data_IF_671472631645
#
_entry.id   IF_671472631645
#
_cell.length_a   1.000
_cell.length_b   1.000
_cell.length_c   1.000
_cell.angle_alpha   90.00
_cell.angle_beta   90.00
_cell.angle_gamma   90.00
#
_symmetry.space_group_name_H-M   'P 1'
#
loop_
_entity.id
_entity.type
_entity.pdbx_description
1 polymer ?
#
# COMPACT_ATOMS: atom_id res chain seq x y z
N UNK A 1 -6.32 14.27 10.10
CA UNK A 1 -7.65 14.57 10.87
C UNK A 1 -8.72 13.88 10.35
N UNK A 2 -8.95 12.53 10.58
CA UNK A 2 -10.11 12.01 9.90
C UNK A 2 -11.95 13.12 9.39
N UNK A 3 -12.16 13.46 8.98
CA UNK A 3 -13.55 14.10 8.70
C UNK A 3 -14.60 13.18 9.20
N UNK A 4 -15.51 13.91 10.12
CA UNK A 4 -16.49 12.88 11.09
C UNK A 4 -17.29 12.78 10.07
N UNK A 5 -18.49 11.21 10.51
CA UNK A 5 -18.85 10.39 9.61
C UNK A 5 -20.38 11.22 9.11
N UNK A 6 -20.40 12.27 10.35
CA UNK A 6 -21.68 12.68 10.30
C UNK A 6 -21.94 14.47 8.79
N UNK A 7 -20.55 15.00 9.35
CA UNK A 7 -20.05 16.08 7.87
C UNK A 7 -20.19 15.35 6.81
N UNK A 8 -19.13 14.31 6.43
CA UNK A 8 -19.05 13.17 5.26
C UNK A 8 -20.52 13.65 4.53
N UNK A 9 -21.48 12.95 4.82
CA UNK A 9 -22.38 12.34 4.59
C UNK A 9 -23.54 13.78 4.59
N UNK A 10 -23.71 14.74 5.03
CA UNK A 10 -24.76 15.66 5.24
C UNK A 10 -24.24 16.67 4.20
N UNK A 11 -23.40 17.45 4.01
CA UNK A 11 -22.49 18.22 3.03
C UNK A 11 -21.32 17.87 2.33
N UNK A 12 -20.77 17.00 2.06
CA UNK A 12 -19.82 16.93 1.16
C UNK A 12 -19.97 15.90 0.56
N UNK A 13 -20.63 15.19 0.38
CA UNK A 13 -21.44 13.83 -0.33
C UNK A 13 -22.13 14.64 -1.48
N UNK A 14 -23.21 15.92 -1.37
CA UNK A 14 -24.10 16.08 -2.31
C UNK A 14 -23.63 17.55 -2.89
N UNK A 15 -22.72 18.26 -2.81
CA UNK A 15 -21.67 19.26 -3.24
C UNK A 15 -20.55 18.30 -4.40
N UNK A 16 -20.17 17.26 -3.56
CA UNK A 16 -19.04 16.91 -4.40
C UNK A 16 -19.69 15.93 -5.61
N UNK A 17 -20.72 15.66 -5.46
CA UNK A 17 -21.68 14.70 -6.92
C UNK A 17 -22.33 15.63 -7.68
N UNK A 18 -22.24 16.71 -7.49
CA UNK A 18 -22.80 17.90 -8.26
C UNK A 18 -22.05 18.51 -9.15
N UNK A 19 -20.35 18.41 -8.06
CA UNK A 19 -19.40 19.41 -8.96
C UNK A 19 -18.57 18.35 -9.79
N UNK A 20 -18.42 16.66 -9.08
CA UNK A 20 -17.72 16.31 -9.99
C UNK A 20 -18.55 15.25 -10.73
N UNK A 21 -17.99 14.97 -12.21
CA UNK A 21 -18.53 14.18 -13.02
C UNK A 21 -18.48 12.28 -12.40
N UNK A 22 -19.55 11.76 -12.75
CA UNK A 22 -19.73 10.25 -12.36
C UNK A 22 -18.68 9.61 -12.71
N UNK A 23 -17.92 9.69 -13.78
CA UNK A 23 -16.95 8.71 -14.04
C UNK A 23 -15.38 9.39 -13.31
N UNK A 24 -15.29 10.44 -12.96
CA UNK A 24 -14.00 10.72 -12.36
C UNK A 24 -13.86 10.50 -10.69
N UNK A 25 -14.85 10.24 -9.81
CA UNK A 25 -14.88 10.34 -8.72
C UNK A 25 -14.02 8.84 -8.00
N UNK A 26 -13.98 7.58 -8.88
CA UNK A 26 -13.04 6.89 -8.69
C UNK A 26 -11.87 7.28 -8.85
N UNK A 27 -11.47 7.88 -9.54
CA UNK A 27 -9.82 8.79 -9.88
C UNK A 27 -9.54 9.22 -8.62
N UNK A 28 -10.76 9.73 -8.01
CA UNK A 28 -10.15 11.24 -7.21
C UNK A 28 -9.99 10.44 -5.62
N UNK A 29 -10.79 9.29 -5.43
CA UNK A 29 -10.76 8.09 -4.08
C UNK A 29 -9.77 7.30 -4.08
N UNK A 30 -9.14 6.84 -5.48
CA UNK A 30 -8.40 6.19 -5.34
C UNK A 30 -6.67 6.79 -5.42
N UNK A 31 -6.80 8.18 -5.86
CA UNK A 31 -5.47 9.25 -5.49
C UNK A 31 -5.62 9.27 -4.01
N UNK A 32 -6.57 9.46 -3.06
CA UNK A 32 -7.11 10.31 -2.04
C UNK A 32 -6.41 8.61 -1.50
N UNK A 33 -7.02 7.53 -1.57
CA UNK A 33 -5.99 6.28 -0.91
C UNK A 33 -4.80 5.78 -1.46
N UNK A 34 -4.35 6.41 -1.97
CA UNK A 34 -3.59 5.51 -2.68
C UNK A 34 -2.34 6.88 -1.80
N UNK A 35 -2.55 8.31 -1.80
CA UNK A 35 -2.02 9.07 -1.03
C UNK A 35 -2.07 8.90 0.69
N UNK A 36 -2.51 8.31 0.68
CA UNK A 36 -2.87 8.30 2.18
C UNK A 36 -2.38 7.08 2.86
N UNK A 37 -2.09 6.18 2.08
CA UNK A 37 -1.64 4.40 2.22
C UNK A 37 -0.04 4.55 2.91
N UNK A 38 0.16 5.33 3.69
CA UNK A 38 1.63 4.61 4.41
C UNK A 38 1.75 3.47 4.44
N UNK A 39 2.34 2.67 3.98
CA UNK A 39 3.52 1.68 4.19
C UNK A 39 3.59 1.18 5.68
N UNK A 40 3.20 0.46 6.20
CA UNK A 40 3.07 -0.09 7.31
C UNK A 40 4.20 -0.38 7.69
N UNK A 41 5.31 -0.19 8.27
CA UNK A 41 6.36 -0.70 8.77
C UNK A 41 6.34 -2.23 9.56
N UNK A 42 6.78 -3.16 9.17
CA UNK A 42 7.15 -4.35 9.26
C UNK A 42 7.73 -4.58 10.57
N UNK A 43 7.53 -5.74 11.42
CA UNK A 43 8.18 -5.64 12.98
C UNK A 43 9.37 -6.39 12.56
N UNK A 44 10.62 -5.60 13.52
CA UNK A 44 12.06 -6.09 12.77
C UNK A 44 12.04 -7.68 13.28
N UNK A 45 11.74 -8.56 14.19
CA UNK A 45 11.13 -9.59 14.37
C UNK A 45 10.84 -10.45 13.23
N UNK A 46 9.65 -10.53 12.49
CA UNK A 46 8.61 -10.86 11.79
C UNK A 46 9.75 -10.42 10.01
N UNK A 47 10.41 -9.38 9.70
CA UNK A 47 11.41 -9.69 9.26
C UNK A 47 12.56 -10.25 9.07
N UNK A 48 13.08 -10.23 10.27
CA UNK A 48 14.32 -11.55 10.70
C UNK A 48 14.03 -12.76 10.52
N UNK A 49 12.12 -13.14 11.10
CA UNK A 49 11.83 -14.76 10.53
C UNK A 49 11.89 -14.94 9.27
N UNK A 50 11.28 -13.72 8.38
CA UNK A 50 11.17 -14.10 6.73
C UNK A 50 12.07 -14.30 6.18
N UNK A 51 13.07 -13.70 6.52
CA UNK A 51 14.55 -13.54 5.55
C UNK A 51 14.88 -15.25 5.52
N UNK A 52 15.00 -15.59 7.55
CA UNK A 52 15.66 -17.01 7.83
C UNK A 52 15.12 -17.93 6.69
N UNK A 53 13.47 -17.83 6.70
CA UNK A 53 12.47 -18.82 6.25
C UNK A 53 12.85 -18.73 4.71
N UNK A 54 13.22 -17.90 4.29
CA UNK A 54 13.19 -18.05 2.60
C UNK A 54 14.52 -18.09 1.91
N UNK A 55 15.24 -17.73 2.95
CA UNK A 55 17.00 -17.92 2.88
C UNK A 55 17.43 -18.95 1.51
N UNK A 56 17.37 -19.84 2.03
CA UNK A 56 17.59 -21.17 0.84
C UNK A 56 16.83 -21.06 -0.31
N UNK A 57 15.78 -20.81 -0.60
CA UNK A 57 14.82 -20.50 -1.84
C UNK A 57 15.49 -19.03 -2.50
N UNK A 58 15.82 -17.80 -1.84
CA UNK A 58 16.52 -16.84 -2.08
C UNK A 58 17.82 -17.26 -3.01
N UNK A 59 18.37 -18.22 -2.51
CA UNK A 59 19.85 -18.98 -2.84
C UNK A 59 19.25 -19.79 -3.84
N UNK A 60 18.62 -20.22 -4.29
CA UNK A 60 18.12 -21.39 -5.26
C UNK A 60 17.70 -20.69 -6.37
N UNK A 61 17.06 -19.74 -6.36
CA UNK A 61 16.16 -18.61 -7.33
C UNK A 61 17.55 -17.86 -7.68
N UNK A 62 18.44 -17.04 -6.98
CA UNK A 62 19.85 -16.03 -7.30
C UNK A 62 20.66 -17.07 -8.43
N UNK A 63 20.93 -18.32 -7.89
CA UNK A 63 21.65 -19.64 -9.17
C UNK A 63 20.91 -19.44 -10.28
N UNK A 64 19.27 -19.68 -10.06
CA UNK A 64 18.50 -20.05 -11.37
C UNK A 64 18.90 -18.84 -12.47
N UNK A 65 18.68 -17.29 -11.60
CA UNK A 65 18.58 -16.68 -12.54
C UNK A 65 19.75 -15.60 -12.80
N UNK A 66 20.91 -16.11 -12.32
CA UNK A 66 21.90 -15.58 -12.35
C UNK A 66 22.38 -14.17 -12.13
N UNK A 67 21.39 -13.73 -10.70
CA UNK A 67 21.38 -12.48 -10.68
C UNK A 67 21.83 -12.37 -8.81
N UNK A 68 22.63 -11.61 -8.35
CA UNK A 68 22.78 -11.38 -7.35
C UNK A 68 21.33 -10.87 -6.60
N UNK A 69 21.08 -11.22 -5.37
CA UNK A 69 19.72 -11.23 -5.03
C UNK A 69 19.93 -11.04 -3.12
N UNK A 70 21.79 -10.64 -2.82
CA UNK A 70 21.91 -10.62 -1.53
C UNK A 70 21.68 -9.72 -0.96
N UNK A 71 21.21 -8.42 -1.60
CA UNK A 71 20.20 -7.72 -0.88
C UNK A 71 18.83 -7.50 -0.25
N UNK A 72 18.63 -9.33 -0.62
CA UNK A 72 17.32 -9.28 -0.05
C UNK A 72 17.45 -10.46 1.67
N UNK A 73 18.62 -10.77 1.88
CA UNK A 73 18.89 -11.15 3.07
C UNK A 73 19.44 -9.75 3.91
N UNK A 74 19.80 -8.75 3.62
CA UNK A 74 20.33 -7.60 4.58
C UNK A 74 18.99 -6.92 5.37
#
# INVERSE_FOLDING_TARGET
MLIKPNILKSVVKPIAKTLIPQGEWRKIIEKIKTKNLQKTQMKPETRKYLKNLYRDDILKLQNLIKRDLSSWLE
#
